data_IF_543107595111
#
_entry.id   IF_543107595111
#
_cell.length_a   1.000
_cell.length_b   1.000
_cell.length_c   1.000
_cell.angle_alpha   90.00
_cell.angle_beta   90.00
_cell.angle_gamma   90.00
#
_symmetry.space_group_name_H-M   'P 1'
#
loop_
_entity.id
_entity.type
_entity.pdbx_description
1 polymer ?
#
# COMPACT_ATOMS: atom_id res chain seq x y z
N UNK A 1 -4.12 -25.65 8.75
CA UNK A 1 -5.24 -25.55 8.12
C UNK A 1 -4.14 -25.45 6.32
N UNK A 2 -4.48 -26.12 5.09
CA UNK A 2 -4.38 -25.32 4.03
C UNK A 2 -5.34 -24.31 3.34
N UNK A 3 -4.87 -23.55 2.96
CA UNK A 3 -5.39 -22.11 2.58
C UNK A 3 -5.73 -22.80 1.07
N UNK A 4 -7.21 -22.18 1.24
CA UNK A 4 -8.36 -21.95 0.07
C UNK A 4 -7.25 -21.57 -1.09
N UNK A 5 -8.34 -22.14 -2.14
CA UNK A 5 -7.78 -21.85 -3.87
C UNK A 5 -8.62 -20.62 -3.64
N UNK A 6 -7.80 -18.80 -4.10
CA UNK A 6 -8.90 -17.84 -4.25
C UNK A 6 -9.22 -17.27 -5.67
N UNK A 7 -7.78 -17.59 -6.23
CA UNK A 7 -7.93 -17.42 -7.11
C UNK A 7 -7.50 -18.22 -8.88
N UNK A 8 -7.85 -18.30 -9.90
CA UNK A 8 -7.70 -19.23 -10.56
C UNK A 8 -7.73 -18.33 -12.17
N UNK A 9 -6.55 -19.06 -12.83
CA UNK A 9 -5.90 -18.80 -14.36
C UNK A 9 -6.24 -19.57 -14.92
N UNK A 10 -6.83 -19.21 -16.03
CA UNK A 10 -7.33 -19.72 -17.13
C UNK A 10 -6.90 -19.96 -18.27
N UNK A 11 -6.39 -20.90 -19.05
CA UNK A 11 -6.03 -21.03 -20.53
C UNK A 11 -7.14 -21.53 -21.53
N UNK A 12 -7.90 -20.90 -22.44
CA UNK A 12 -8.83 -21.51 -22.82
C UNK A 12 -10.15 -21.94 -21.80
N UNK A 13 -10.56 -23.17 -21.61
CA UNK A 13 -11.53 -23.75 -20.77
C UNK A 13 -11.02 -24.38 -19.30
N UNK A 14 -9.95 -24.27 -19.34
CA UNK A 14 -9.21 -25.23 -18.16
C UNK A 14 -8.13 -24.13 -17.81
N UNK A 15 -8.23 -24.72 -15.44
CA UNK A 15 -7.65 -23.85 -15.21
C UNK A 15 -6.41 -24.30 -15.26
N UNK A 16 -5.44 -23.60 -15.38
CA UNK A 16 -3.43 -23.79 -15.58
C UNK A 16 -3.18 -23.34 -14.36
N UNK A 17 -3.81 -22.27 -13.65
CA UNK A 17 -2.60 -21.92 -11.89
C UNK A 17 -3.77 -21.70 -11.16
N UNK A 18 -3.29 -21.82 -10.04
CA UNK A 18 -4.82 -21.68 -8.67
C UNK A 18 -3.36 -20.85 -7.67
N UNK A 19 -4.35 -19.98 -6.86
CA UNK A 19 -3.35 -19.14 -5.97
C UNK A 19 -4.11 -19.37 -4.90
N UNK A 20 -3.38 -19.91 -3.82
CA UNK A 20 -3.93 -19.73 -2.38
C UNK A 20 -3.87 -18.76 -1.65
N UNK A 21 -4.92 -18.42 -0.79
CA UNK A 21 -4.77 -17.02 -0.26
C UNK A 21 -5.72 -16.55 0.81
N UNK A 22 -5.05 -15.68 1.61
CA UNK A 22 -5.93 -15.52 2.63
C UNK A 22 -6.63 -14.24 3.03
N UNK A 23 -7.54 -13.65 3.72
CA UNK A 23 -8.55 -12.77 3.30
C UNK A 23 -9.02 -12.51 4.46
N UNK A 24 -9.36 -10.91 5.01
CA UNK A 24 -9.93 -11.00 6.63
C UNK A 24 -10.49 -9.45 6.02
N UNK A 25 -11.83 -9.53 6.72
CA UNK A 25 -12.44 -7.94 6.75
C UNK A 25 -12.84 -7.22 7.82
N UNK A 26 -12.81 -6.63 8.23
CA UNK A 26 -13.19 -6.00 9.57
C UNK A 26 -13.81 -4.74 9.31
N UNK A 27 -14.99 -4.82 10.23
CA UNK A 27 -15.69 -3.55 10.61
C UNK A 27 -15.12 -2.45 11.50
N UNK A 28 -15.92 -1.61 11.76
CA UNK A 28 -15.71 -0.85 12.28
C UNK A 28 -15.54 -0.67 14.15
N UNK A 29 -16.25 -1.85 14.35
CA UNK A 29 -16.01 -2.37 15.81
C UNK A 29 -14.76 -3.33 16.54
N UNK A 30 -13.89 -3.85 15.44
CA UNK A 30 -12.92 -4.70 14.89
C UNK A 30 -13.50 -5.96 15.03
N UNK A 31 -14.60 -6.57 14.69
CA UNK A 31 -14.93 -7.39 14.32
C UNK A 31 -14.73 -8.16 13.09
N UNK A 32 -14.09 -9.44 13.11
CA UNK A 32 -14.05 -9.92 11.74
C UNK A 32 -15.44 -10.37 11.39
N UNK A 33 -15.47 -9.81 9.95
CA UNK A 33 -17.07 -9.72 9.05
C UNK A 33 -16.89 -10.81 8.00
N UNK A 34 -15.47 -10.83 7.83
CA UNK A 34 -15.55 -12.32 7.21
C UNK A 34 -13.97 -12.48 7.06
N UNK A 35 -13.51 -13.69 6.92
CA UNK A 35 -12.28 -14.52 7.23
C UNK A 35 -12.25 -15.80 5.81
N UNK A 36 -11.33 -15.86 5.29
CA UNK A 36 -10.53 -17.11 4.53
C UNK A 36 -9.31 -17.33 4.70
N UNK A 37 -8.83 -18.33 5.08
CA UNK A 37 -7.75 -19.24 5.07
C UNK A 37 -6.74 -18.97 6.78
N UNK A 38 -5.48 -19.09 6.55
CA UNK A 38 -4.84 -18.80 7.86
C UNK A 38 -4.46 -17.62 8.51
N UNK A 39 -5.30 -16.17 8.36
CA UNK A 39 -5.67 -15.26 8.67
C UNK A 39 -4.32 -14.54 9.97
N UNK A 40 -4.27 -15.89 11.00
CA UNK A 40 -3.38 -14.84 11.85
C UNK A 40 -2.17 -15.64 11.98
N UNK A 41 -1.37 -16.33 10.85
CA UNK A 41 -0.35 -16.44 10.40
C UNK A 41 0.65 -15.25 10.16
N UNK A 42 2.22 -15.27 10.46
CA UNK A 42 2.89 -13.74 10.09
C UNK A 42 2.96 -13.50 8.83
N UNK A 43 2.92 -12.49 7.95
CA UNK A 43 2.92 -12.12 6.90
C UNK A 43 3.51 -10.68 7.08
N UNK A 44 4.44 -10.54 6.33
CA UNK A 44 5.13 -9.24 5.81
C UNK A 44 4.40 -8.29 5.04
N UNK A 45 3.73 -6.61 5.78
CA UNK A 45 2.71 -6.55 4.83
C UNK A 45 3.53 -5.14 3.84
N UNK A 46 5.01 -5.65 4.14
CA UNK A 46 5.94 -4.58 3.06
C UNK A 46 5.24 -3.33 2.94
N UNK A 47 5.20 -2.74 1.29
CA UNK A 47 4.58 -1.63 1.23
C UNK A 47 2.91 -1.14 1.56
N UNK A 48 2.38 -2.29 1.70
CA UNK A 48 1.34 -1.93 1.92
C UNK A 48 0.86 -1.40 3.84
N UNK A 49 1.41 -1.01 4.50
CA UNK A 49 1.33 -0.48 5.44
C UNK A 49 2.03 1.15 5.44
N UNK A 50 1.89 1.68 4.14
CA UNK A 50 2.66 2.75 4.28
C UNK A 50 2.16 3.58 4.84
N UNK A 51 0.92 4.20 5.39
CA UNK A 51 -0.38 4.77 5.39
C UNK A 51 0.79 4.81 6.87
N UNK A 52 0.43 3.73 8.22
CA UNK A 52 0.99 3.52 9.00
C UNK A 52 2.28 4.27 9.50
N UNK A 53 2.98 3.77 8.24
CA UNK A 53 4.70 4.50 8.09
C UNK A 53 4.90 5.89 8.53
N UNK A 54 3.91 6.49 7.88
CA UNK A 54 3.32 7.99 7.69
C UNK A 54 2.86 8.91 8.35
N UNK A 55 2.68 8.18 9.28
CA UNK A 55 1.85 8.91 10.71
C UNK A 55 3.11 9.75 11.34
N UNK A 56 3.86 9.63 11.87
CA UNK A 56 4.85 10.77 12.20
C UNK A 56 5.04 12.22 11.41
N UNK A 57 5.04 11.75 10.04
CA UNK A 57 5.12 13.40 9.74
C UNK A 57 4.03 14.42 9.25
N UNK A 58 2.97 13.60 9.86
CA UNK A 58 1.98 14.62 10.53
C UNK A 58 1.82 14.89 12.22
N UNK A 59 1.99 13.89 13.07
CA UNK A 59 2.11 13.76 14.10
C UNK A 59 2.66 15.01 15.09
N UNK A 60 4.46 14.86 14.19
CA UNK A 60 5.15 15.63 14.78
C UNK A 60 5.03 16.90 14.28
N UNK A 61 4.39 17.57 13.02
CA UNK A 61 4.15 18.69 12.88
C UNK A 61 4.58 19.22 11.58
N UNK A 62 5.80 18.30 11.04
CA UNK A 62 6.63 18.16 10.17
C UNK A 62 5.53 19.05 8.53
N UNK A 63 4.73 18.10 8.39
CA UNK A 63 4.21 18.37 7.19
C UNK A 63 3.53 19.85 7.25
N UNK A 64 3.00 20.42 8.69
CA UNK A 64 2.26 21.78 8.37
C UNK A 64 3.43 23.12 7.96
N UNK A 65 4.73 22.16 9.33
CA UNK A 65 5.82 23.35 9.13
C UNK A 65 6.43 23.66 7.71
N UNK A 66 6.62 22.42 6.29
CA UNK A 66 6.75 22.43 5.18
C UNK A 66 5.88 22.94 4.37
N UNK A 67 4.51 23.19 4.80
CA UNK A 67 3.57 23.37 3.75
C UNK A 67 2.62 22.03 3.29
N UNK A 68 3.16 20.44 3.63
CA UNK A 68 2.71 19.74 2.64
C UNK A 68 0.95 19.60 2.43
N UNK A 69 0.71 19.86 1.52
CA UNK A 69 -0.92 19.20 0.82
C UNK A 69 -1.12 17.69 0.79
N UNK A 70 -1.95 17.66 -0.41
CA UNK A 70 -2.18 15.88 -0.48
C UNK A 70 -1.33 15.00 -1.21
N UNK A 71 -0.75 16.11 -2.34
CA UNK A 71 0.00 15.31 -2.94
C UNK A 71 1.28 14.83 -2.13
N UNK A 72 1.98 15.65 -0.97
CA UNK A 72 3.33 15.41 -0.66
C UNK A 72 2.81 14.04 0.50
N UNK A 73 1.62 14.10 0.94
CA UNK A 73 1.16 13.37 2.35
C UNK A 73 0.88 12.05 1.27
N UNK A 74 0.36 12.19 0.03
CA UNK A 74 0.02 10.84 -0.60
C UNK A 74 1.05 10.02 -0.97
N UNK A 75 2.36 10.93 -1.47
CA UNK A 75 3.65 10.64 -1.85
C UNK A 75 4.50 10.12 -0.02
N UNK A 76 4.10 10.36 0.71
CA UNK A 76 4.64 9.84 1.99
C UNK A 76 4.68 8.52 1.96
N UNK A 77 3.21 8.07 1.23
CA UNK A 77 2.01 6.54 1.43
C UNK A 77 2.35 5.88 0.29
N UNK A 78 3.38 6.30 -0.38
CA UNK A 78 3.97 5.92 -2.03
C UNK A 78 4.37 4.44 -1.87
N UNK A 79 4.16 3.83 -3.34
CA UNK A 79 4.84 3.17 -4.04
C UNK A 79 4.65 2.96 -5.29
N UNK A 80 4.91 4.24 -5.53
CA UNK A 80 5.16 5.08 -6.89
C UNK A 80 5.91 4.31 -7.91
N UNK A 81 5.68 4.86 -9.18
CA UNK A 81 6.06 4.18 -10.42
C UNK A 81 7.55 5.08 -11.10
N UNK A 82 8.10 5.87 -10.26
CA UNK A 82 9.34 6.28 -10.77
C UNK A 82 8.23 7.73 -11.62
N UNK A 83 7.90 8.34 -11.94
CA UNK A 83 7.07 9.13 -12.69
C UNK A 83 7.85 10.32 -12.62
N UNK A 84 8.03 11.35 -13.41
CA UNK A 84 8.55 12.48 -13.64
C UNK A 84 7.54 13.50 -12.09
N UNK A 85 7.13 13.65 -12.24
CA UNK A 85 5.74 14.08 -10.98
C UNK A 85 6.39 13.59 -10.06
N UNK A 86 6.20 12.37 -9.51
CA UNK A 86 6.98 11.70 -8.51
C UNK A 86 8.11 12.35 -7.89
N UNK A 87 8.99 12.45 -8.89
CA UNK A 87 10.33 12.29 -8.66
C UNK A 87 10.55 14.25 -8.41
N UNK A 88 9.58 14.77 -8.80
CA UNK A 88 9.32 16.45 -8.60
C UNK A 88 9.18 16.94 -7.34
N UNK A 89 8.31 16.24 -7.10
CA UNK A 89 7.49 15.99 -5.61
C UNK A 89 8.38 15.45 -4.39
N UNK A 90 8.80 14.20 -4.35
CA UNK A 90 9.93 13.96 -3.73
C UNK A 90 10.72 14.92 -3.81
N UNK A 91 11.62 15.19 -4.47
CA UNK A 91 13.08 16.31 -4.43
C UNK A 91 12.51 17.71 -3.60
N UNK A 92 11.41 18.14 -3.84
CA UNK A 92 10.38 19.43 -3.35
C UNK A 92 10.31 18.89 -1.95
N UNK A 93 9.91 17.31 -1.29
CA UNK A 93 9.87 17.39 -0.34
C UNK A 93 11.17 17.48 0.67
N UNK A 94 12.10 17.00 -0.06
CA UNK A 94 13.48 17.37 0.66
C UNK A 94 14.21 18.51 0.73
N UNK A 95 14.05 19.38 -0.37
CA UNK A 95 14.47 20.79 -0.55
C UNK A 95 13.54 21.74 0.59
N UNK A 96 12.23 21.39 0.77
CA UNK A 96 11.87 21.67 2.03
C UNK A 96 12.18 21.56 3.81
N UNK A 97 12.97 20.57 4.05
CA UNK A 97 13.86 19.78 4.87
C UNK A 97 15.53 20.53 4.92
N UNK A 98 15.70 21.12 3.75
CA UNK A 98 17.30 21.62 3.73
C UNK A 98 18.19 20.72 3.45
N UNK A 99 17.50 19.61 2.46
CA UNK A 99 17.98 18.29 2.25
C UNK A 99 17.65 18.35 0.64
N UNK A 100 18.83 17.35 -0.49
CA UNK A 100 18.93 16.60 -1.39
C UNK A 100 18.36 14.96 -1.55
N UNK A 101 18.53 14.34 -2.80
CA UNK A 101 18.71 13.23 -2.53
C UNK A 101 19.52 11.95 -1.78
N UNK A 102 20.85 12.95 -1.75
CA UNK A 102 21.95 12.13 -1.37
C UNK A 102 21.42 11.90 0.10
N UNK A 103 20.86 12.25 0.84
CA UNK A 103 20.33 11.44 1.89
C UNK A 103 19.46 10.65 2.32
N UNK A 104 18.93 9.99 0.99
CA UNK A 104 18.21 8.93 0.75
C UNK A 104 18.79 7.20 0.98
N UNK A 105 18.12 6.42 1.46
CA UNK A 105 18.90 5.42 1.86
C UNK A 105 18.00 4.49 1.21
N UNK A 106 16.89 4.33 0.35
CA UNK A 106 16.59 3.49 -0.75
C UNK A 106 17.17 3.09 -2.28
N UNK A 107 17.66 3.44 -2.22
CA UNK A 107 19.00 3.16 -3.18
C UNK A 107 17.68 3.87 -4.52
N UNK A 108 18.30 3.48 -5.72
CA UNK A 108 17.66 3.84 -7.00
C UNK A 108 17.06 2.26 -8.16
N UNK A 109 16.10 2.60 -8.50
CA UNK A 109 15.51 2.01 -10.08
C UNK A 109 14.93 2.85 -11.01
N UNK A 110 14.93 2.17 -11.97
CA UNK A 110 14.16 3.13 -13.54
C UNK A 110 12.79 2.41 -13.10
N UNK A 111 11.64 3.38 -13.76
CA UNK A 111 10.05 3.47 -13.77
C UNK A 111 9.74 1.70 -13.76
N UNK A 112 8.63 1.83 -12.68
CA UNK A 112 7.93 0.89 -13.24
C UNK A 112 6.57 0.80 -14.82
N UNK A 113 6.72 2.22 -14.95
CA UNK A 113 6.10 2.25 -16.03
C UNK A 113 6.50 1.99 -17.37
N UNK A 114 6.14 1.26 -18.45
CA UNK A 114 7.26 0.92 -19.38
C UNK A 114 7.51 2.10 -20.26
N UNK A 115 6.46 2.72 -20.64
CA UNK A 115 6.95 4.14 -21.12
C UNK A 115 7.93 5.21 -20.57
N UNK A 116 7.79 5.36 -19.63
CA UNK A 116 8.64 6.43 -18.68
C UNK A 116 10.09 5.97 -18.57
N UNK A 117 9.98 4.33 -18.55
CA UNK A 117 11.34 3.62 -18.75
C UNK A 117 12.06 3.73 -19.32
N UNK A 118 11.59 3.39 -20.66
CA UNK A 118 12.07 3.69 -22.33
C UNK A 118 12.70 4.92 -22.49
N UNK A 119 11.73 6.15 -21.74
CA UNK A 119 11.56 7.26 -21.94
C UNK A 119 13.54 7.51 -21.17
N UNK A 120 13.16 7.72 -19.92
CA UNK A 120 14.44 7.68 -18.92
C UNK A 120 15.78 6.77 -19.36
N UNK A 121 15.56 5.70 -19.70
CA UNK A 121 16.56 4.92 -20.29
C UNK A 121 17.61 6.03 -21.84
N UNK A 122 16.54 6.64 -22.42
CA UNK A 122 16.90 7.44 -23.31
C UNK A 122 17.48 8.71 -23.33
N UNK A 123 17.52 9.28 -22.00
CA UNK A 123 17.33 10.77 -21.63
C UNK A 123 18.09 10.54 -20.39
N UNK A 124 18.41 9.94 -19.37
CA UNK A 124 18.53 9.50 -18.15
C UNK A 124 20.42 9.01 -18.37
N UNK A 125 21.55 9.16 -17.58
CA UNK A 125 22.46 8.24 -17.63
C UNK A 125 22.37 7.11 -16.69
N UNK A 126 21.49 7.71 -15.56
CA UNK A 126 21.40 6.49 -14.54
C UNK A 126 20.21 6.79 -13.66
N UNK A 127 19.22 6.40 -13.03
CA UNK A 127 18.31 7.17 -12.32
C UNK A 127 18.83 7.22 -10.59
N UNK A 128 17.97 8.35 -9.90
CA UNK A 128 18.67 8.37 -8.77
C UNK A 128 17.63 7.88 -7.72
N UNK A 129 17.92 7.94 -6.55
CA UNK A 129 17.19 7.42 -5.29
C UNK A 129 15.56 7.93 -5.29
N UNK A 130 15.37 9.59 -5.93
CA UNK A 130 14.13 9.98 -6.33
C UNK A 130 13.46 8.91 -7.16
N UNK A 131 13.84 8.67 -8.10
CA UNK A 131 12.88 7.21 -8.97
C UNK A 131 12.88 6.02 -8.15
N UNK A 132 12.90 6.14 -7.12
CA UNK A 132 12.62 4.55 -6.39
C UNK A 132 11.49 4.45 -6.23
N UNK A 133 10.53 3.75 -5.96
CA UNK A 133 9.16 3.87 -5.82
C UNK A 133 8.77 3.93 -4.25
N UNK A 134 9.99 3.99 -3.19
CA UNK A 134 9.81 4.36 -2.34
C UNK A 134 10.25 5.49 -1.87
N UNK A 135 10.47 6.58 -2.59
CA UNK A 135 11.52 7.98 -2.30
C UNK A 135 10.74 8.57 -1.21
N UNK A 136 9.15 8.69 -1.96
CA UNK A 136 8.43 9.24 -1.37
C UNK A 136 8.18 9.76 0.32
N UNK A 137 8.43 8.24 1.14
CA UNK A 137 7.90 7.12 2.23
C UNK A 137 9.42 7.74 2.56
N UNK A 138 10.57 7.97 1.75
CA UNK A 138 11.65 8.31 2.52
C UNK A 138 11.68 9.90 2.91
N UNK A 139 11.89 10.63 1.72
CA UNK A 139 11.34 12.10 1.85
C UNK A 139 10.71 12.44 3.14
N UNK A 140 9.58 11.92 3.48
CA UNK A 140 8.47 11.67 4.71
C UNK A 140 9.33 11.35 6.16
N UNK A 141 10.59 10.30 5.67
CA UNK A 141 10.99 10.41 7.14
C UNK A 141 12.06 11.00 7.34
N UNK A 142 12.70 11.34 6.06
CA UNK A 142 13.80 12.52 6.34
C UNK A 142 13.17 14.29 6.61
N UNK A 143 12.23 14.18 6.24
CA UNK A 143 11.46 15.52 6.88
C UNK A 143 10.84 15.78 8.12
N UNK A 144 10.60 14.45 8.45
CA UNK A 144 10.30 14.27 9.98
C UNK A 144 11.21 14.25 11.04
N UNK A 145 12.71 13.70 10.68
CA UNK A 145 14.11 13.53 11.04
C UNK A 145 14.22 14.82 11.29
N UNK A 146 14.59 16.01 10.22
CA UNK A 146 15.04 16.89 10.24
C UNK A 146 14.19 18.35 10.99
N UNK A 147 12.40 17.83 11.25
CA UNK A 147 11.28 18.51 11.87
C UNK A 147 11.94 18.68 13.48
N UNK A 148 11.97 17.23 13.88
CA UNK A 148 12.33 16.70 15.18
C UNK A 148 13.67 17.21 16.19
N UNK A 149 14.82 17.10 14.79
CA UNK A 149 15.72 17.92 14.99
C UNK A 149 16.86 16.50 15.28
N UNK A 150 16.30 15.28 14.63
CA UNK A 150 17.10 14.11 14.89
C UNK A 150 17.67 14.42 13.59
N UNK A 151 19.05 13.65 13.77
CA UNK A 151 19.79 13.12 12.15
C UNK A 151 19.10 12.43 11.34
N UNK A 152 19.01 12.51 10.03
CA UNK A 152 18.31 11.70 9.43
C UNK A 152 19.48 10.45 8.44
N UNK A 153 21.06 10.40 9.22
CA UNK A 153 21.56 9.66 8.50
C UNK A 153 21.76 8.37 9.28
N UNK A 154 20.92 7.48 8.43
CA UNK A 154 21.15 5.63 8.85
C UNK A 154 19.49 5.60 9.83
N UNK A 155 18.73 6.81 9.28
CA UNK A 155 17.17 6.38 9.00
C UNK A 155 16.45 5.53 8.83
N UNK A 156 17.05 4.24 8.02
CA UNK A 156 16.74 3.23 7.64
C UNK A 156 17.26 1.80 8.47
N UNK A 157 18.42 2.36 9.58
CA UNK A 157 18.67 1.23 10.68
C UNK A 157 17.16 0.92 11.55
N UNK A 158 17.36 -0.22 12.25
CA UNK A 158 16.13 -0.66 12.84
C UNK A 158 16.73 0.21 14.41
N UNK A 159 17.61 0.55 15.08
CA UNK A 159 17.26 1.29 16.08
C UNK A 159 17.92 3.13 15.64
N UNK A 160 16.73 3.20 14.68
CA UNK A 160 16.96 5.01 14.51
C UNK A 160 15.93 5.54 15.36
N UNK A 161 16.15 6.67 16.02
CA UNK A 161 14.62 7.01 16.60
C UNK A 161 13.12 7.05 15.92
N UNK A 162 13.49 7.29 14.61
CA UNK A 162 12.20 7.42 13.75
C UNK A 162 11.84 5.76 13.88
N UNK A 163 12.38 5.07 13.41
CA UNK A 163 12.25 3.45 12.84
C UNK A 163 11.82 2.72 14.68
N UNK A 164 12.27 3.60 15.34
CA UNK A 164 11.14 3.20 16.82
C UNK A 164 9.98 4.05 16.95
N UNK A 165 10.22 4.91 16.67
CA UNK A 165 8.27 5.45 16.21
C UNK A 165 7.49 5.25 15.43
N UNK A 166 8.07 4.45 14.75
CA UNK A 166 7.21 3.79 13.64
C UNK A 166 7.14 2.07 13.91
N UNK A 167 7.91 1.91 14.57
CA UNK A 167 7.62 0.32 15.66
C UNK A 167 6.32 0.50 16.30
N UNK A 168 6.84 1.36 17.32
CA UNK A 168 5.63 1.97 18.72
C UNK A 168 4.05 1.74 17.98
N UNK A 169 4.59 3.10 16.87
CA UNK A 169 2.99 3.21 16.31
C UNK A 169 2.08 1.76 15.73
N UNK A 170 3.04 0.97 14.84
CA UNK A 170 2.85 -0.38 13.92
C UNK A 170 2.64 -1.21 15.30
N UNK A 171 3.29 -0.83 16.59
CA UNK A 171 3.17 -2.17 17.44
C UNK A 171 1.31 -1.92 18.16
N UNK A 172 0.88 -0.50 17.98
CA UNK A 172 -0.23 -0.34 18.96
C UNK A 172 -1.33 -0.05 17.99
N UNK A 173 -1.36 -0.13 16.50
CA UNK A 173 -2.31 -0.33 15.33
C UNK A 173 -2.56 -1.51 15.17
N UNK A 174 -1.57 -2.66 15.38
CA UNK A 174 -1.62 -4.57 14.78
C UNK A 174 -1.95 -4.87 15.78
N UNK A 175 -1.34 -4.18 16.94
CA UNK A 175 -1.71 -4.97 18.35
C UNK A 175 -0.13 -6.34 18.26
N UNK A 176 0.42 -6.56 17.17
CA UNK A 176 1.91 -7.65 17.02
C UNK A 176 2.70 -7.14 17.77
N UNK A 177 3.91 -8.30 18.40
CA UNK A 177 5.11 -7.77 18.88
C UNK A 177 5.66 -7.44 18.12
N UNK A 178 6.66 -6.34 17.16
CA UNK A 178 7.24 -6.03 16.25
C UNK A 178 9.10 -5.85 16.84
N UNK A 179 9.83 -6.76 16.84
CA UNK A 179 11.16 -7.06 17.46
C UNK A 179 12.08 -7.84 16.32
N UNK A 180 13.19 -7.94 17.29
CA UNK A 180 14.45 -8.49 15.88
C UNK A 180 13.86 -9.64 15.76
N UNK A 181 12.78 -10.07 15.95
CA UNK A 181 13.17 -11.82 15.72
C UNK A 181 12.18 -12.11 14.70
N UNK A 182 11.62 -10.97 14.28
CA UNK A 182 10.13 -11.07 13.44
C UNK A 182 10.46 -9.55 12.00
N UNK A 183 11.85 -9.37 12.34
CA UNK A 183 12.21 -7.89 11.77
C UNK A 183 13.14 -9.08 10.35
N UNK A 184 12.65 -8.35 8.90
CA UNK A 184 13.50 -8.60 7.97
C UNK A 184 14.02 -7.27 7.61
N UNK A 185 14.60 -7.05 6.17
CA UNK A 185 15.38 -5.64 5.66
C UNK A 185 14.43 -5.90 4.40
N UNK A 186 13.18 -4.95 3.81
CA UNK A 186 12.38 -4.35 2.95
C UNK A 186 13.79 -3.72 1.80
N UNK A 187 13.04 -3.93 0.75
CA UNK A 187 13.81 -3.49 -1.08
C UNK A 187 14.76 -2.40 -0.67
N UNK A 188 13.62 -1.33 -0.23
CA UNK A 188 14.21 -0.10 0.29
C UNK A 188 14.72 0.11 1.03
N UNK A 189 15.58 -0.64 1.57
CA UNK A 189 17.05 -0.54 3.01
C UNK A 189 15.72 -0.57 4.67
N UNK A 190 14.84 -0.34 4.59
CA UNK A 190 14.03 0.11 5.51
C UNK A 190 13.50 -1.58 6.77
N UNK A 191 13.49 -1.50 8.02
CA UNK A 191 12.56 -2.47 8.43
C UNK A 191 11.49 -3.10 8.27
N UNK A 192 11.36 -4.41 8.08
CA UNK A 192 9.59 -4.85 7.93
C UNK A 192 9.43 -5.79 8.61
N UNK A 193 8.23 -6.31 9.01
CA UNK A 193 8.18 -7.01 10.20
C UNK A 193 6.75 -8.09 10.02
N UNK A 194 6.77 -9.45 10.17
CA UNK A 194 5.74 -10.22 10.37
C UNK A 194 4.63 -9.47 11.32
N UNK A 195 3.53 -9.50 10.90
CA UNK A 195 2.38 -9.84 12.02
C UNK A 195 1.36 -10.34 11.27
N UNK A 196 0.42 -10.82 12.00
CA UNK A 196 -1.02 -11.39 11.68
C UNK A 196 -1.75 -10.55 10.22
N UNK A 197 -2.31 -11.43 9.89
CA UNK A 197 -3.06 -10.23 8.56
C UNK A 197 -4.06 -9.47 9.32
N UNK A 198 -4.85 -10.80 10.35
CA UNK A 198 -6.01 -10.00 11.26
C UNK A 198 -5.39 -8.92 12.01
N UNK A 199 -3.73 -8.40 12.43
CA UNK A 199 -3.76 -7.59 13.10
C UNK A 199 -3.33 -6.67 12.24
N UNK A 200 -3.25 -6.59 10.99
CA UNK A 200 -2.99 -5.67 9.95
C UNK A 200 -4.02 -4.79 9.60
N UNK A 201 -5.39 -5.56 9.35
CA UNK A 201 -7.12 -5.10 9.00
C UNK A 201 -7.10 -4.29 10.20
N UNK A 202 -6.87 -4.98 11.01
CA UNK A 202 -7.20 -4.13 12.61
C UNK A 202 -6.90 -2.59 12.67
N UNK A 203 -5.34 -2.63 12.49
CA UNK A 203 -4.58 -1.83 12.51
C UNK A 203 -4.90 -0.36 11.00
N UNK A 204 -5.34 -0.73 10.04
CA UNK A 204 -6.11 -0.07 8.99
C UNK A 204 -7.50 0.55 9.43
N UNK A 205 -8.42 -0.92 9.92
CA UNK A 205 -9.67 -0.45 10.28
C UNK A 205 -9.59 0.74 11.50
N UNK A 206 -8.72 0.95 12.69
CA UNK A 206 -8.40 2.17 13.30
C UNK A 206 -7.72 3.39 12.16
N UNK A 207 -7.12 3.65 11.53
CA UNK A 207 -6.61 4.52 10.68
C UNK A 207 -8.02 4.93 10.17
N UNK A 208 -8.77 4.46 9.51
CA UNK A 208 -9.82 4.53 9.28
C UNK A 208 -10.83 5.21 10.12
N UNK A 209 -11.45 4.22 11.41
CA UNK A 209 -12.89 4.76 12.30
C UNK A 209 -11.79 6.08 13.48
N UNK A 210 -10.84 5.90 13.54
CA UNK A 210 -10.95 6.57 14.83
C UNK A 210 -10.72 6.31 16.02
N UNK A 211 -11.27 5.09 16.10
CA UNK A 211 -11.67 4.41 16.83
C UNK A 211 -10.46 3.52 17.85
N UNK A 212 -9.93 3.65 19.23
CA UNK A 212 -9.33 3.20 20.14
C UNK A 212 -7.80 4.63 19.71
N UNK A 213 -8.00 5.49 19.02
CA UNK A 213 -6.62 6.15 18.96
C UNK A 213 -7.04 7.59 19.39
N UNK A 214 -5.53 7.70 20.04
CA UNK A 214 -5.64 9.35 20.26
C UNK A 214 -6.03 10.20 19.45
N UNK A 215 -6.31 11.73 19.89
CA UNK A 215 -7.30 13.04 18.85
C UNK A 215 -5.82 13.02 18.03
N UNK A 216 -5.08 13.46 18.09
CA UNK A 216 -3.87 13.88 17.52
C UNK A 216 -3.82 12.57 16.16
N UNK A 217 -3.20 11.29 16.49
CA UNK A 217 -3.87 10.18 15.72
C UNK A 217 -4.70 9.87 14.69
N UNK A 218 -5.79 10.14 15.08
CA UNK A 218 -6.74 10.03 14.75
C UNK A 218 -6.82 10.79 13.39
N UNK A 219 -6.68 12.19 13.78
CA UNK A 219 -6.71 13.33 12.64
C UNK A 219 -5.55 13.27 11.65
N UNK A 220 -4.29 12.49 12.53
CA UNK A 220 -3.25 12.22 11.37
C UNK A 220 -3.58 10.80 10.38
N UNK A 221 -4.76 10.11 11.22
CA UNK A 221 -4.73 9.23 9.94
C UNK A 221 -5.45 9.28 8.83
N UNK A 222 -6.71 10.58 9.29
CA UNK A 222 -8.14 10.55 8.46
C UNK A 222 -7.32 11.64 7.09
N UNK A 223 -6.34 12.04 7.52
CA UNK A 223 -5.85 13.32 6.86
C UNK A 223 -4.77 12.94 5.84
N UNK A 224 -3.58 11.53 5.71
CA UNK A 224 -3.16 10.77 5.11
C UNK A 224 -4.22 9.72 4.25
N UNK A 225 -5.29 9.16 4.93
CA UNK A 225 -6.16 8.31 3.81
C UNK A 225 -6.74 9.14 3.13
N UNK A 226 -7.00 10.89 3.37
CA UNK A 226 -7.56 11.28 2.15
C UNK A 226 -7.03 11.83 1.45
N UNK A 227 -5.59 12.39 1.56
CA UNK A 227 -4.86 12.54 0.52
C UNK A 227 -4.21 11.46 -0.24
N UNK A 228 -4.24 10.43 0.16
CA UNK A 228 -4.13 9.72 -1.14
C UNK A 228 -5.59 8.92 -1.73
N UNK A 229 -6.90 9.51 -1.12
CA UNK A 229 -7.95 9.05 -2.20
C UNK A 229 -8.01 10.16 -3.46
N UNK A 230 -7.45 11.58 -2.99
CA UNK A 230 -7.32 12.35 -3.65
C UNK A 230 -6.14 12.46 -4.55
N UNK A 231 -5.18 12.18 -4.12
CA UNK A 231 -4.36 11.90 -5.45
C UNK A 231 -3.37 11.07 -5.07
N UNK A 232 -4.55 9.57 -6.04
CA UNK A 232 -4.27 8.20 -6.33
C UNK A 232 -2.99 7.89 -7.26
N UNK A 233 -3.03 8.86 -8.18
CA UNK A 233 -1.25 8.63 -8.66
C UNK A 233 -0.39 9.02 -8.08
N UNK A 234 -0.36 9.91 -7.01
CA UNK A 234 0.56 9.85 -6.24
C UNK A 234 1.14 9.04 -5.02
N UNK A 235 0.30 8.14 -4.82
CA UNK A 235 0.47 6.45 -4.50
C UNK A 235 1.06 5.46 -5.07
N UNK A 236 0.63 5.39 -6.49
CA UNK A 236 1.30 4.26 -7.39
C UNK A 236 1.78 4.99 -8.47
N UNK A 237 0.83 5.53 -9.47
CA UNK A 237 1.50 6.00 -10.62
C UNK A 237 0.50 5.65 -11.70
N UNK A 238 0.77 5.53 -13.26
CA UNK A 238 -0.24 5.36 -14.44
C UNK A 238 -0.40 3.94 -14.19
N UNK A 239 -1.37 3.67 -14.20
CA UNK A 239 -2.11 2.19 -14.61
C UNK A 239 -2.09 1.18 -13.24
N UNK A 240 -1.38 1.78 -12.31
CA UNK A 240 -1.55 0.72 -10.98
C UNK A 240 -2.85 0.15 -10.39
N UNK A 241 -2.77 -0.50 -10.11
CA UNK A 241 -3.93 -1.17 -9.55
C UNK A 241 -4.67 -0.58 -8.50
N UNK A 242 -3.91 -0.05 -7.49
CA UNK A 242 -4.02 0.93 -6.27
C UNK A 242 -4.82 1.87 -7.10
N UNK A 243 -4.13 3.06 -8.24
CA UNK A 243 -4.41 3.93 -9.32
C UNK A 243 -5.94 3.25 -9.33
N UNK A 244 -6.19 2.52 -10.14
CA UNK A 244 -7.25 2.21 -10.74
C UNK A 244 -8.46 1.81 -9.59
N UNK A 245 -7.87 1.15 -8.67
CA UNK A 245 -9.22 1.34 -7.08
C UNK A 245 -9.89 2.07 -7.01
N UNK A 246 -8.80 3.11 -6.09
CA UNK A 246 -9.59 4.41 -6.35
C UNK A 246 -10.10 4.83 -7.07
N UNK A 247 -9.81 5.04 -8.07
CA UNK A 247 -10.26 6.09 -9.15
C UNK A 247 -11.90 5.27 -9.29
N UNK A 248 -12.35 3.93 -9.59
CA UNK A 248 -13.38 3.21 -9.59
C UNK A 248 -14.46 3.76 -8.06
N UNK A 249 -14.24 4.31 -7.44
CA UNK A 249 -15.29 5.03 -6.05
C UNK A 249 -14.37 6.56 -6.00
N UNK A 250 -14.35 7.35 -6.41
CA UNK A 250 -13.76 8.50 -5.40
C UNK A 250 -13.47 9.40 -4.45
N UNK A 251 -12.76 9.02 -3.52
CA UNK A 251 -13.46 9.24 -2.38
C UNK A 251 -13.82 8.28 -0.95
N UNK A 252 -14.55 7.01 -2.34
CA UNK A 252 -14.94 6.27 -1.01
C UNK A 252 -13.77 4.79 -1.13
N UNK A 253 -12.85 4.73 -2.05
CA UNK A 253 -11.88 3.99 -1.52
C UNK A 253 -10.25 3.88 -1.55
N UNK A 254 -9.99 3.57 -0.04
CA UNK A 254 -8.68 3.47 0.07
C UNK A 254 -7.71 2.78 -0.39
N UNK A 255 -6.87 2.64 -1.05
CA UNK A 255 -6.13 1.05 -1.78
C UNK A 255 -4.20 0.54 -1.89
N UNK A 256 -3.65 -0.01 -1.15
CA UNK A 256 -2.54 0.01 -0.63
C UNK A 256 -2.11 -1.48 -1.34
N UNK A 257 -1.28 -1.30 -1.78
CA UNK A 257 -0.30 -2.26 -2.53
C UNK A 257 1.10 -3.24 -1.43
N UNK A 258 1.08 -4.08 -1.40
CA UNK A 258 2.23 -4.62 -0.95
C UNK A 258 3.26 -5.55 -1.53
N UNK A 259 4.68 -5.74 -1.98
CA UNK A 259 5.00 -6.48 -2.14
C UNK A 259 4.60 -7.78 -1.78
N UNK A 260 4.97 -8.68 -2.90
CA UNK A 260 4.78 -10.49 -1.91
C UNK A 260 3.05 -10.56 -2.12
N UNK A 261 2.53 -10.18 -2.87
CA UNK A 261 1.12 -10.42 -2.68
C UNK A 261 0.39 -9.81 -1.86
N UNK A 262 0.66 -9.22 -1.00
CA UNK A 262 -0.01 -8.41 0.33
C UNK A 262 -0.81 -7.44 -0.71
N UNK A 263 -1.90 -7.19 -0.46
CA UNK A 263 -3.03 -6.13 -0.09
C UNK A 263 -3.78 -5.38 1.19
N UNK A 264 -3.77 -4.69 0.93
CA UNK A 264 -4.97 -3.89 1.55
C UNK A 264 -5.85 -2.41 1.16
N UNK A 265 -7.12 -2.74 1.66
CA UNK A 265 -7.98 -1.56 1.35
C UNK A 265 -8.70 -1.06 2.64
N UNK A 266 -9.43 0.17 2.58
CA UNK A 266 -10.20 0.78 3.19
C UNK A 266 -11.63 0.94 2.16
N UNK A 267 -13.32 1.19 3.28
CA UNK A 267 -13.71 1.90 2.62
C UNK A 267 -14.79 2.53 3.79
N UNK A 268 -14.08 3.80 4.02
CA UNK A 268 -14.21 4.60 5.23
C UNK A 268 -15.82 5.16 5.50
N UNK A 269 -16.60 5.29 4.36
CA UNK A 269 -18.36 5.22 4.32
C UNK A 269 -18.62 3.93 5.23
N UNK A 270 -17.84 3.14 4.72
CA UNK A 270 -18.66 1.84 5.67
C UNK A 270 -17.96 1.42 6.98
N UNK A 271 -16.79 2.04 7.30
CA UNK A 271 -16.82 1.88 8.11
C UNK A 271 -14.94 0.27 8.29
N UNK A 272 -14.76 -0.31 6.84
CA UNK A 272 -14.36 -1.26 6.83
C UNK A 272 -13.21 -1.77 6.45
N UNK A 273 -11.71 -2.22 6.90
CA UNK A 273 -10.85 -2.73 6.37
C UNK A 273 -10.83 -4.10 6.03
N UNK A 274 -9.61 -4.18 4.99
CA UNK A 274 -9.50 -5.56 3.99
C UNK A 274 -8.35 -5.38 4.14
N UNK A 275 -7.52 -7.11 4.22
CA UNK A 275 -6.51 -7.45 3.95
C UNK A 275 -6.49 -8.99 3.37
N UNK A 276 -6.09 -8.94 2.43
CA UNK A 276 -5.81 -10.11 1.35
C UNK A 276 -3.82 -10.74 1.29
N UNK A 277 -3.51 -11.88 1.30
CA UNK A 277 -2.53 -12.50 1.20
C UNK A 277 -2.31 -13.30 -0.17
N UNK A 278 -1.62 -13.32 -1.07
CA UNK A 278 -1.68 -14.81 -1.44
C UNK A 278 -0.33 -15.49 -1.58
N UNK A 279 -0.42 -16.68 -1.08
CA UNK A 279 0.64 -17.56 -0.72
C UNK A 279 1.68 -17.36 -1.06
N UNK A 280 1.95 -17.87 -2.63
CA UNK A 280 2.70 -17.46 -3.87
C UNK A 280 3.62 -16.44 -3.98
N UNK A 281 2.84 -15.21 -3.84
CA UNK A 281 3.58 -13.55 -3.80
C UNK A 281 2.89 -13.32 -4.43
N UNK A 282 1.94 -13.97 -5.25
CA UNK A 282 1.46 -13.54 -6.85
C UNK A 282 0.45 -12.32 -6.73
N UNK A 283 1.15 -11.04 -7.19
CA UNK A 283 0.48 -9.69 -7.14
C UNK A 283 -0.89 -9.91 -7.92
N UNK A 284 -0.99 -10.52 -9.04
CA UNK A 284 -2.26 -10.69 -9.68
C UNK A 284 -3.41 -11.28 -9.09
N UNK A 285 -2.92 -12.33 -7.94
CA UNK A 285 -4.27 -12.87 -7.26
C UNK A 285 -4.07 -12.15 -6.04
N UNK A 286 -3.53 -10.93 -5.66
CA UNK A 286 -3.84 -10.08 -4.16
C UNK A 286 -4.61 -9.15 -4.73
N UNK A 287 -4.54 -8.82 -6.28
CA UNK A 287 -5.17 -8.01 -6.93
C UNK A 287 -6.72 -8.43 -7.18
N UNK A 288 -6.86 -9.63 -7.54
CA UNK A 288 -8.03 -10.06 -8.22
C UNK A 288 -8.90 -10.19 -6.69
N UNK A 289 -8.30 -10.64 -5.88
CA UNK A 289 -9.24 -10.90 -3.96
C UNK A 289 -9.36 -9.63 -3.67
N UNK A 290 -8.55 -8.38 -3.75
CA UNK A 290 -8.96 -7.53 -3.01
C UNK A 290 -10.23 -6.96 -3.96
N UNK A 291 -10.22 -6.61 -4.98
CA UNK A 291 -11.34 -5.86 -5.92
C UNK A 291 -13.18 -6.98 -5.64
N UNK A 292 -12.36 -8.50 -5.51
CA UNK A 292 -13.71 -8.87 -5.25
C UNK A 292 -13.95 -9.37 -3.62
N UNK A 293 -13.06 -8.87 -3.45
CA UNK A 293 -14.22 -8.39 -1.76
C UNK A 293 -14.41 -7.16 -1.64
N UNK A 294 -13.98 -5.72 -2.46
CA UNK A 294 -14.87 -4.60 -2.09
C UNK A 294 -15.78 -4.42 -2.91
N UNK A 295 -15.89 -5.53 -3.97
CA UNK A 295 -17.28 -5.26 -4.73
C UNK A 295 -18.46 -6.01 -3.80
N UNK A 296 -18.37 -6.64 -3.05
CA UNK A 296 -19.51 -7.32 -2.22
C UNK A 296 -20.01 -6.37 -1.32
N UNK A 297 -19.54 -4.61 -1.45
CA UNK A 297 -19.94 -3.51 -0.39
C UNK A 297 -20.50 -2.82 -1.71
N UNK A 298 -21.20 -2.90 -2.35
CA UNK A 298 -21.53 -1.98 -3.75
C UNK A 298 -22.88 -2.46 -3.69
N UNK A 299 -23.85 -1.78 -4.43
CA UNK A 299 -25.02 -2.35 -4.97
C UNK A 299 -25.08 -3.21 -6.27
N UNK A 300 -26.03 -4.36 -5.90
CA UNK A 300 -25.79 -5.22 -7.29
C UNK A 300 -25.48 -4.72 -8.81
N UNK A 301 -26.11 -4.11 -8.67
CA UNK A 301 -26.49 -3.33 -10.09
C UNK A 301 -25.68 -1.67 -10.37
N UNK A 302 -24.57 -1.37 -9.37
CA UNK A 302 -23.99 -0.44 -9.40
C UNK A 302 -22.74 -0.11 -10.39
N UNK A 303 -22.31 1.04 -10.97
CA UNK A 303 -21.08 1.24 -11.95
C UNK A 303 -20.32 0.56 -11.52
N UNK A 304 -19.97 0.84 -10.45
CA UNK A 304 -18.76 0.55 -9.40
C UNK A 304 -18.81 -0.89 -8.62
N UNK A 305 -19.49 -1.45 -8.67
CA UNK A 305 -19.39 -3.00 -8.60
C UNK A 305 -18.98 -3.92 -9.87
N UNK A 306 -19.55 -3.12 -11.22
CA UNK A 306 -19.37 -3.77 -12.06
C UNK A 306 -17.95 -3.85 -12.64
N UNK A 307 -17.56 -2.44 -12.38
CA UNK A 307 -15.98 -2.01 -12.26
C UNK A 307 -14.97 -3.29 -11.58
N UNK A 308 -15.15 -2.78 -10.31
CA UNK A 308 -14.58 -3.97 -9.22
C UNK A 308 -15.01 -4.96 -9.38
N UNK A 309 -15.62 -6.03 -10.05
CA UNK A 309 -15.96 -7.13 -10.55
C UNK A 309 -15.20 -7.58 -12.09
N UNK A 310 -15.09 -6.68 -12.56
CA UNK A 310 -14.24 -6.32 -13.87
C UNK A 310 -12.44 -6.33 -13.38
N UNK A 311 -11.96 -5.61 -12.96
CA UNK A 311 -11.07 -6.19 -11.92
C UNK A 311 -10.54 -7.50 -11.52
N UNK A 312 -11.13 -7.65 -10.79
CA UNK A 312 -11.51 -9.00 -10.10
C UNK A 312 -11.66 -10.26 -10.98
N UNK A 313 -12.61 -10.10 -12.35
CA UNK A 313 -12.50 -11.26 -13.34
C UNK A 313 -11.94 -10.71 -14.47
N UNK A 314 -10.85 -10.42 -15.21
CA UNK A 314 -10.76 -9.98 -16.43
C UNK A 314 -10.15 -10.87 -16.98
N UNK A 315 -9.95 -11.70 -18.72
CA UNK A 315 -9.19 -11.65 -19.62
C UNK A 315 -7.89 -11.22 -19.67
N UNK A 316 -7.11 -12.11 -20.25
CA UNK A 316 -5.77 -11.75 -20.78
C UNK A 316 -5.58 -11.38 -22.27
N UNK A 317 -5.10 -10.97 -22.57
CA UNK A 317 -4.64 -11.04 -24.46
C UNK A 317 -3.31 -11.18 -24.91
N UNK A 318 -2.68 -12.16 -25.77
CA UNK A 318 -1.12 -11.93 -26.24
C UNK A 318 -1.27 -10.57 -26.96
N UNK A 319 0.28 -10.45 -27.43
CA UNK A 319 0.64 -9.16 -27.87
C UNK A 319 0.15 -8.94 -29.44
N UNK A 320 -0.61 -9.67 -30.25
CA UNK A 320 -1.31 -9.62 -31.01
C UNK A 320 -2.63 -9.41 -30.73
N UNK A 321 -3.55 -9.42 -29.53
CA UNK A 321 -4.89 -8.48 -29.10
C UNK A 321 -5.61 -9.96 -29.29
N UNK A 322 -4.85 -11.39 -29.33
CA UNK A 322 -5.72 -12.10 -28.80
C UNK A 322 -6.08 -12.86 -27.64
N UNK A 323 -7.50 -13.16 -27.44
CA UNK A 323 -7.62 -13.86 -25.55
C UNK A 323 -6.84 -14.95 -25.60
N UNK A 324 -6.49 -14.78 -24.41
CA UNK A 324 -4.95 -16.20 -23.90
C UNK A 324 -5.91 -16.66 -22.42
N UNK A 325 -6.92 -16.67 -22.10
CA UNK A 325 -7.33 -17.04 -21.09
C UNK A 325 -8.05 -15.76 -19.91
N UNK A 326 -8.14 -16.12 -18.65
CA UNK A 326 -8.56 -15.16 -17.69
C UNK A 326 -8.27 -15.49 -16.56
N UNK A 327 -8.08 -14.54 -15.42
CA UNK A 327 -7.87 -14.46 -13.78
C UNK A 327 -9.30 -14.41 -13.56
N UNK A 328 -10.02 -15.70 -12.59
CA UNK A 328 -11.09 -15.11 -11.77
C UNK A 328 -11.05 -15.45 -10.30
N UNK A 329 -11.46 -15.47 -9.20
CA UNK A 329 -11.81 -15.31 -8.06
C UNK A 329 -12.79 -16.62 -7.85
N UNK A 330 -12.93 -17.26 -7.04
CA UNK A 330 -13.28 -18.41 -6.73
C UNK A 330 -14.63 -17.91 -5.94
N UNK A 331 -15.60 -19.04 -5.49
CA UNK A 331 -16.69 -18.85 -4.60
C UNK A 331 -16.26 -18.38 -2.59
N UNK A 332 -15.51 -19.28 -2.67
CA UNK A 332 -14.21 -18.87 -1.40
C UNK A 332 -14.43 -17.30 -1.01
N UNK A 333 -14.75 -16.28 -1.52
CA UNK A 333 -14.45 -14.81 -1.69
C UNK A 333 -15.91 -14.29 -1.33
N UNK A 334 -16.71 -15.11 -1.59
CA UNK A 334 -17.87 -14.69 -1.88
C UNK A 334 -19.26 -15.58 -0.89
N UNK A 335 -18.21 -16.36 0.09
CA UNK A 335 -19.06 -17.10 0.80
C UNK A 335 -19.57 -16.78 2.23
#
# INVERSE_FOLDING_TARGET
>A
MENPITVEVTRGQLVESRHRGMAVVIDAEGAIVFSAGDVDSGVFPRSACKAMQALPLVESGAADAYGFGNRELALACASHSGEPEHVATAAFMLKAAGRDESVLECGAHWSSHQHVLIDQARTLDKPTALHNNCSGKHSGFVCTCCHTGEDPRGYAGFDHPLQEAIRAIMTDLTGAVLSRDNCGTDGCSIPTYAVPLTGLARGFGKLVTGKGLEPLRAAAARRLINACMAEPFYVAGTKRFCTKLMQVAPGRIFAKTGAEGVFCALLPDKGLSFAVKAEDGATRAAEAMIAALLARHFDADSEERAALMTLAHHGMSNWNGMPVGAIRTTDVLFA
#
